data_IF_501771527151
#
_entry.id   IF_501771527151
#
_cell.length_a   1.000
_cell.length_b   1.000
_cell.length_c   1.000
_cell.angle_alpha   90.00
_cell.angle_beta   90.00
_cell.angle_gamma   90.00
#
_symmetry.space_group_name_H-M   'P 1'
#
loop_
_entity.id
_entity.type
_entity.pdbx_description
1 polymer ?
#
# COMPACT_ATOMS: atom_id res chain seq x y z
N UNK A 1 -9.89 -8.24 -16.77
CA UNK A 1 -9.12 -7.35 -17.41
C UNK A 1 -9.10 -5.95 -16.46
N UNK A 2 -8.06 -5.21 -16.58
CA UNK A 2 -8.49 -3.97 -15.31
C UNK A 2 -9.08 -2.96 -16.35
N UNK A 3 -10.44 -1.77 -15.85
CA UNK A 3 -11.40 -1.52 -16.15
C UNK A 3 -10.54 0.11 -15.90
N UNK A 4 -11.04 0.52 -17.01
CA UNK A 4 -10.63 2.10 -16.92
C UNK A 4 -11.35 3.05 -15.83
N UNK A 5 -10.16 3.39 -15.03
CA UNK A 5 -11.04 4.15 -13.90
C UNK A 5 -11.12 3.54 -12.50
N UNK A 6 -11.24 1.65 -12.78
CA UNK A 6 -11.08 1.47 -11.52
C UNK A 6 -9.64 0.94 -10.83
N UNK A 7 -9.48 1.38 -9.18
CA UNK A 7 -8.35 1.61 -8.46
C UNK A 7 -7.71 0.35 -8.47
N UNK A 8 -5.96 0.27 -8.90
CA UNK A 8 -5.36 -0.53 -9.15
C UNK A 8 -5.13 -0.82 -7.27
N UNK A 9 -5.45 -1.98 -6.61
CA UNK A 9 -4.68 -2.44 -5.35
C UNK A 9 -3.98 -3.47 -5.17
N UNK A 10 -2.73 -3.19 -4.33
CA UNK A 10 -1.69 -4.66 -4.62
C UNK A 10 -1.80 -5.44 -3.29
N UNK A 11 -1.57 -6.58 -3.30
CA UNK A 11 -1.30 -7.33 -1.96
C UNK A 11 -0.11 -8.10 -2.30
N UNK A 12 0.85 -7.66 -1.32
CA UNK A 12 1.98 -8.48 -1.33
C UNK A 12 2.24 -9.12 0.63
N UNK A 13 2.66 -10.16 0.15
CA UNK A 13 3.17 -10.77 1.64
C UNK A 13 4.37 -9.78 2.20
N UNK A 14 5.83 -9.46 1.36
CA UNK A 14 6.70 -9.24 1.75
C UNK A 14 7.28 -7.65 1.84
N UNK A 15 7.72 -6.85 2.51
CA UNK A 15 7.99 -5.43 2.61
C UNK A 15 8.03 -5.37 1.11
N UNK A 16 7.72 -4.48 0.40
CA UNK A 16 8.27 -3.84 -0.83
C UNK A 16 9.08 -2.74 -1.15
N UNK A 17 9.66 -2.57 -0.18
CA UNK A 17 10.43 -1.74 0.66
C UNK A 17 12.03 -2.15 0.95
N UNK A 18 13.28 -1.50 0.69
CA UNK A 18 14.11 -2.02 1.53
C UNK A 18 14.07 -1.43 3.06
N UNK A 19 15.01 -1.64 3.66
CA UNK A 19 15.07 -1.92 5.17
C UNK A 19 15.48 -0.27 5.89
N UNK A 20 15.66 0.66 4.63
CA UNK A 20 15.44 2.44 5.09
C UNK A 20 13.73 2.83 4.45
N UNK A 21 12.69 2.05 3.64
CA UNK A 21 12.02 2.89 3.18
C UNK A 21 12.31 3.18 1.70
N UNK A 22 13.20 2.86 1.51
CA UNK A 22 13.24 3.40 0.09
C UNK A 22 13.02 2.46 -0.59
N UNK A 23 12.98 3.32 -2.50
CA UNK A 23 12.37 2.61 -3.48
C UNK A 23 13.34 1.49 -3.81
N UNK A 24 12.56 0.27 -4.70
CA UNK A 24 12.95 -0.88 -5.20
C UNK A 24 12.65 -1.00 -6.77
N UNK A 25 13.02 -2.29 -7.52
CA UNK A 25 12.57 -2.91 -8.76
C UNK A 25 10.83 -3.05 -8.34
N UNK A 26 10.38 -3.69 -7.59
CA UNK A 26 8.99 -3.61 -6.94
C UNK A 26 8.13 -2.42 -7.02
N UNK A 27 8.46 -1.28 -5.71
CA UNK A 27 7.88 -0.38 -5.92
C UNK A 27 7.72 0.76 -7.26
N UNK A 28 8.74 0.66 -7.83
CA UNK A 28 8.43 0.97 -9.44
C UNK A 28 7.45 0.37 -10.24
N UNK A 29 7.81 -0.57 -10.12
CA UNK A 29 6.88 -1.58 -11.00
C UNK A 29 5.13 -1.23 -10.71
N UNK A 30 5.11 -1.08 -9.46
CA UNK A 30 3.60 -0.79 -8.51
C UNK A 30 3.44 0.65 -8.84
N UNK A 31 3.95 1.36 -9.19
CA UNK A 31 3.39 2.97 -9.72
C UNK A 31 3.50 3.03 -11.05
N UNK A 32 4.50 2.37 -11.56
CA UNK A 32 4.61 2.31 -13.84
C UNK A 32 2.86 1.55 -13.92
N UNK A 33 2.40 0.64 -13.09
CA UNK A 33 0.96 0.45 -13.47
C UNK A 33 -0.11 0.69 -12.53
N UNK A 34 0.19 2.12 -12.20
CA UNK A 34 -0.90 3.45 -11.00
C UNK A 34 -1.69 2.50 -10.39
N UNK A 35 -0.72 1.65 -9.21
CA UNK A 35 -1.72 1.00 -8.30
C UNK A 35 -1.64 2.44 -7.59
N UNK A 36 -3.07 2.36 -6.32
CA UNK A 36 -3.40 3.67 -5.54
C UNK A 36 -2.36 3.30 -4.45
N UNK A 37 -2.45 1.67 -3.61
CA UNK A 37 -2.77 1.07 -2.48
C UNK A 37 -1.95 -0.19 -2.56
N UNK A 38 -0.83 -0.41 -2.03
CA UNK A 38 -0.35 -1.55 -1.70
C UNK A 38 -0.25 -1.73 -0.32
N UNK A 39 -0.39 -3.12 -0.23
CA UNK A 39 -0.79 -3.66 1.37
C UNK A 39 0.03 -4.96 1.16
N UNK A 40 0.98 -5.19 2.98
CA UNK A 40 1.77 -5.87 2.71
C UNK A 40 1.89 -6.06 4.60
N UNK A 41 2.51 -7.35 4.82
CA UNK A 41 2.65 -8.21 6.19
C UNK A 41 3.99 -8.31 6.10
N UNK A 42 3.90 -9.48 6.65
CA UNK A 42 5.95 -10.53 7.18
C UNK A 42 6.03 -9.43 8.61
N UNK A 43 6.11 -8.17 8.36
CA UNK A 43 6.75 -7.79 10.22
C UNK A 43 5.97 -8.47 11.04
N UNK A 44 6.66 -8.77 12.59
CA UNK A 44 5.73 -8.72 13.77
C UNK A 44 6.38 -8.83 14.48
N UNK A 45 5.56 -8.17 15.58
CA UNK A 45 5.98 -8.26 16.98
C UNK A 45 7.32 -7.23 17.12
N UNK A 46 8.62 -6.93 18.09
CA UNK A 46 9.00 -5.77 17.55
C UNK A 46 9.38 -5.23 16.46
N UNK A 47 9.36 -5.64 15.33
CA UNK A 47 9.64 -5.88 13.59
C UNK A 47 8.38 -4.75 13.51
N UNK A 48 7.53 -4.68 13.89
CA UNK A 48 6.07 -4.05 13.40
C UNK A 48 6.64 -2.46 13.52
N UNK A 49 7.53 -2.17 14.50
CA UNK A 49 7.96 -0.79 14.75
C UNK A 49 8.70 0.10 13.55
N UNK A 50 9.48 -1.16 12.55
CA UNK A 50 9.99 -0.49 11.43
C UNK A 50 9.18 -0.92 10.36
N UNK A 51 8.16 -1.00 10.53
CA UNK A 51 6.95 -1.39 9.18
C UNK A 51 7.17 0.17 8.74
N UNK A 52 7.07 0.25 6.86
CA UNK A 52 6.90 1.20 6.31
C UNK A 52 5.40 1.44 5.98
N UNK A 53 5.07 2.56 6.62
CA UNK A 53 3.78 3.49 6.37
C UNK A 53 3.88 4.83 5.86
N UNK A 54 3.55 5.11 4.44
CA UNK A 54 3.79 5.98 3.72
C UNK A 54 3.53 6.26 2.50
N UNK A 55 4.02 6.93 1.86
CA UNK A 55 3.87 7.45 0.28
C UNK A 55 5.37 7.10 -0.42
N UNK A 56 4.99 6.33 -1.37
CA UNK A 56 6.10 6.79 -2.36
C UNK A 56 6.01 6.77 -3.46
N UNK A 57 6.29 8.13 -3.83
CA UNK A 57 5.78 8.81 -5.62
C UNK A 57 4.18 8.56 -5.00
N UNK A 58 3.12 7.91 -5.91
CA UNK A 58 1.81 8.09 -6.32
C UNK A 58 0.97 6.86 -5.30
N UNK A 59 1.63 6.20 -4.86
CA UNK A 59 1.65 5.03 -4.20
C UNK A 59 1.63 4.94 -2.74
N UNK A 60 0.28 4.65 -1.75
CA UNK A 60 -0.13 4.54 -0.58
C UNK A 60 0.68 3.10 -0.28
N UNK A 61 1.46 2.68 0.97
CA UNK A 61 1.69 1.39 1.14
C UNK A 61 1.15 1.46 2.80
N UNK A 62 0.73 0.04 3.05
CA UNK A 62 -0.05 -0.05 4.36
C UNK A 62 0.81 -1.28 4.93
N UNK A 63 1.41 -1.41 6.09
CA UNK A 63 1.60 -2.50 6.77
C UNK A 63 0.44 -3.46 7.59
N UNK A 64 0.11 -4.37 6.89
CA UNK A 64 -1.08 -4.93 8.12
C UNK A 64 -1.08 -6.32 8.36
N UNK A 65 0.05 -6.60 8.85
CA UNK A 65 0.54 -7.54 9.80
C UNK A 65 -0.41 -7.76 10.65
N UNK A 66 -1.29 -9.12 11.58
CA UNK A 66 -2.33 -9.47 12.09
C UNK A 66 -2.32 -8.55 13.29
N UNK A 67 -0.65 -8.46 14.14
CA UNK A 67 -0.40 -8.32 15.47
C UNK A 67 -0.20 -6.69 15.41
N UNK A 68 0.70 -6.13 14.78
CA UNK A 68 0.51 -4.64 14.75
C UNK A 68 -0.93 -4.11 14.34
N UNK A 69 -1.94 -4.84 13.32
CA UNK A 69 -3.26 -4.37 13.49
C UNK A 69 -4.07 -4.85 14.83
N UNK A 70 -3.37 -5.20 15.89
CA UNK A 70 -4.40 -5.39 16.88
C UNK A 70 -5.35 -6.62 17.03
N UNK A 71 -4.85 -7.36 15.68
CA UNK A 71 -6.00 -8.37 15.40
C UNK A 71 -7.67 -8.04 14.79
N UNK A 72 -7.37 -6.84 14.22
CA UNK A 72 -8.64 -6.29 13.60
C UNK A 72 -8.71 -5.98 12.23
N UNK A 73 -9.36 -5.85 11.43
CA UNK A 73 -9.23 -5.81 10.03
C UNK A 73 -8.88 -4.54 9.71
N UNK A 74 -8.35 -4.25 8.53
CA UNK A 74 -7.88 -3.35 7.79
C UNK A 74 -8.98 -2.51 7.00
N UNK A 75 -9.57 -0.95 7.61
CA UNK A 75 -10.59 -0.75 6.41
C UNK A 75 -10.13 0.40 5.86
N UNK A 76 -10.27 -0.03 4.02
CA UNK A 76 -9.52 0.89 3.66
C UNK A 76 -10.98 1.43 2.33
N UNK A 77 -10.64 3.24 3.19
CA UNK A 77 -11.89 3.82 2.39
C UNK A 77 -11.26 4.18 0.98
N UNK A 78 -11.82 4.21 -0.23
CA UNK A 78 -11.69 4.11 -1.37
C UNK A 78 -12.71 5.52 -1.60
N UNK A 79 -11.73 7.12 -1.50
CA UNK A 79 -12.23 7.77 -2.30
C UNK A 79 -12.80 8.03 -3.78
N UNK A 80 -14.35 8.26 -4.02
CA UNK A 80 -14.18 8.41 -5.33
C UNK A 80 -14.17 9.33 -5.63
N UNK A 81 -13.25 9.20 -7.30
CA UNK A 81 -12.56 10.09 -8.08
C UNK A 81 -13.23 10.99 -8.97
N UNK A 82 -14.85 10.25 -8.60
CA UNK A 82 -15.62 11.62 -9.82
C UNK A 82 -16.04 12.60 -8.71
N UNK A 83 -15.53 12.86 -7.59
CA UNK A 83 -16.35 14.12 -7.16
C UNK A 83 -14.94 14.98 -6.29
N UNK A 84 -14.00 15.28 -6.67
CA UNK A 84 -13.02 16.05 -6.30
C UNK A 84 -12.52 16.99 -7.96
N UNK A 85 -13.13 17.28 -8.46
CA UNK A 85 -12.66 18.06 -9.63
C UNK A 85 -13.28 18.90 -10.88
N UNK A 86 -14.74 18.93 -10.36
CA UNK A 86 -15.79 19.51 -11.06
C UNK A 86 -16.40 20.49 -10.26
N UNK A 87 -15.66 21.62 -10.23
CA UNK A 87 -15.97 23.17 -9.62
C UNK A 87 -15.47 24.00 -10.20
#
# INVERSE_FOLDING_TARGET
>A
MKRDGEPLIVLTHYPPVDHLGRTTPMTELFEHYGAGHVFYGHLHGAANACAFDGTIGTVQYHPVSCDGLGFRLYELALEDPAVAAGG
#
